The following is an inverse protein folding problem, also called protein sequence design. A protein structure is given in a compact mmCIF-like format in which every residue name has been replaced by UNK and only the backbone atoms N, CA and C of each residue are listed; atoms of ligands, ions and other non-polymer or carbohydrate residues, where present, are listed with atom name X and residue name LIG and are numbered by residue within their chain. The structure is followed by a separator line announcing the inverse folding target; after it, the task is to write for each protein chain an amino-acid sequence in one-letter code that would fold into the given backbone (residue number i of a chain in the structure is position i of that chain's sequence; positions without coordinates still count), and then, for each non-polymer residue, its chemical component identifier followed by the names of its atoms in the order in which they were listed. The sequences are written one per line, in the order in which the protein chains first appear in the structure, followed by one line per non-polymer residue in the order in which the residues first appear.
data_IF_193969484625
#
_entry.id   IF_193969484625
#
_cell.length_a   1.000
_cell.length_b   1.000
_cell.length_c   1.000
_cell.angle_alpha   90.00
_cell.angle_beta   90.00
_cell.angle_gamma   90.00
#
_symmetry.space_group_name_H-M   'P 1'
#
loop_
_entity.id
_entity.type
_entity.pdbx_description
1 polymer ?
#
# COMPACT_ATOMS: atom_id res chain seq x y z
N UNK A 1 -24.05 50.02 -15.68
CA UNK A 1 -23.04 50.26 -16.58
C UNK A 1 -21.94 51.16 -15.95
N UNK A 2 -20.55 50.03 -15.99
CA UNK A 2 -19.31 50.61 -16.16
C UNK A 2 -18.46 49.53 -16.48
N UNK A 3 -17.86 49.71 -17.53
CA UNK A 3 -16.38 49.49 -18.21
C UNK A 3 -15.08 48.61 -17.05
N UNK A 4 -14.51 48.39 -17.96
CA UNK A 4 -12.72 48.00 -17.52
C UNK A 4 -12.77 46.72 -16.67
N UNK A 5 -12.15 45.38 -17.23
CA UNK A 5 -10.99 45.72 -18.48
C UNK A 5 -9.36 45.52 -17.45
N UNK A 6 -8.75 44.85 -18.06
CA UNK A 6 -7.21 44.36 -17.70
C UNK A 6 -7.21 43.79 -16.21
N UNK A 7 -6.35 42.36 -16.38
CA UNK A 7 -5.49 41.98 -16.87
C UNK A 7 -3.70 42.55 -16.60
N UNK A 8 -3.19 42.06 -15.69
CA UNK A 8 -1.52 41.48 -15.91
C UNK A 8 -1.47 41.03 -14.32
N UNK A 9 -1.28 39.42 -14.11
CA UNK A 9 -0.17 39.08 -14.38
C UNK A 9 1.03 39.10 -13.53
N UNK A 10 1.56 37.75 -12.84
CA UNK A 10 2.74 37.44 -13.23
C UNK A 10 3.27 37.27 -11.55
N UNK A 11 4.60 36.51 -11.24
CA UNK A 11 5.71 36.42 -9.97
C UNK A 11 5.05 35.00 -9.18
N UNK A 12 5.06 33.88 -9.64
CA UNK A 12 6.64 32.95 -9.53
C UNK A 12 7.04 33.33 -8.12
N UNK A 13 7.55 32.52 -7.10
CA UNK A 13 8.28 31.58 -6.32
C UNK A 13 7.90 30.95 -4.85
N UNK A 14 8.38 29.73 -5.38
CA UNK A 14 9.04 28.69 -4.43
C UNK A 14 8.90 28.85 -3.05
N UNK A 15 9.19 27.76 -1.83
CA UNK A 15 9.33 27.30 -0.71
C UNK A 15 10.53 26.53 -0.99
N UNK A 16 11.17 27.28 0.12
CA UNK A 16 11.84 26.08 0.84
C UNK A 16 11.97 26.66 2.41
N UNK A 17 11.51 25.98 3.44
CA UNK A 17 12.19 24.56 4.30
C UNK A 17 13.25 25.35 4.78
N UNK A 18 13.96 24.71 6.03
CA UNK A 18 14.72 25.00 7.06
C UNK A 18 14.59 26.11 8.16
N UNK A 19 14.90 25.55 9.77
CA UNK A 19 15.00 24.79 10.49
C UNK A 19 15.97 25.40 11.51
N UNK A 20 16.08 25.03 13.07
CA UNK A 20 16.36 25.34 14.22
C UNK A 20 15.82 27.16 14.98
N UNK A 21 16.15 27.52 15.70
CA UNK A 21 16.47 27.15 17.23
C UNK A 21 15.82 27.47 18.22
N UNK A 22 15.98 26.91 19.69
CA UNK A 22 15.90 27.04 20.73
C UNK A 22 15.84 29.05 21.56
N UNK A 23 15.07 29.15 22.67
CA UNK A 23 15.67 30.03 23.62
C UNK A 23 14.50 31.11 23.91
N UNK A 24 13.76 30.66 24.58
CA UNK A 24 12.69 31.71 25.21
C UNK A 24 12.95 31.58 27.05
N UNK A 25 13.42 32.80 27.34
CA UNK A 25 13.16 32.55 28.95
C UNK A 25 12.41 33.52 29.13
N UNK A 26 11.60 32.79 30.47
CA UNK A 26 10.60 33.71 31.24
C UNK A 26 11.14 34.49 31.96
N UNK A 27 10.43 35.95 32.31
CA UNK A 27 11.00 37.07 33.26
C UNK A 27 9.69 37.63 33.73
N UNK A 28 9.37 37.47 35.22
CA UNK A 28 8.38 38.15 35.75
C UNK A 28 8.38 39.18 36.16
N UNK A 29 6.74 39.52 36.59
CA UNK A 29 6.71 40.56 37.75
C UNK A 29 7.04 41.69 37.36
N UNK A 30 6.12 43.39 37.56
CA UNK A 30 6.16 44.07 38.01
C UNK A 30 4.34 44.72 37.92
N UNK A 31 3.56 44.97 39.26
CA UNK A 31 3.05 45.93 39.33
C UNK A 31 1.61 45.25 40.28
N UNK A 32 1.52 44.74 41.58
CA UNK A 32 0.41 44.93 42.14
C UNK A 32 -0.01 46.53 42.57
N UNK A 33 -1.43 46.96 42.33
CA UNK A 33 -2.10 48.08 43.12
C UNK A 33 -3.47 47.96 42.88
N UNK A 34 -4.20 48.78 43.95
CA UNK A 34 -5.67 48.77 44.21
C UNK A 34 -6.81 48.09 43.99
N UNK A 35 -6.44 47.20 44.93
CA UNK A 35 -7.90 46.58 45.59
C UNK A 35 -8.74 47.72 45.83
N UNK A 36 -10.07 47.27 45.96
CA UNK A 36 -11.34 47.79 47.17
C UNK A 36 -11.68 49.64 46.79
N UNK A 37 -12.50 50.12 45.98
CA UNK A 37 -13.84 50.83 46.66
C UNK A 37 -14.90 50.14 46.71
N UNK A 38 -15.35 49.92 47.97
CA UNK A 38 -16.98 50.01 48.43
C UNK A 38 -17.71 48.74 47.91
N UNK A 39 -18.26 48.03 48.65
CA UNK A 39 -19.44 47.19 49.12
C UNK A 39 -20.89 47.86 49.74
N UNK A 40 -21.42 47.52 49.72
CA UNK A 40 -22.68 48.07 50.11
C UNK A 40 -23.71 48.89 48.88
N UNK A 41 -25.06 48.61 48.69
CA UNK A 41 -26.33 48.18 49.45
C UNK A 41 -27.25 46.64 48.84
N UNK A 42 -27.34 46.02 49.70
CA UNK A 42 -28.51 44.93 49.86
C UNK A 42 -29.81 45.70 49.89
N UNK A 43 -30.53 45.08 49.13
CA UNK A 43 -31.67 43.99 49.44
C UNK A 43 -32.79 43.84 47.92
N UNK A 44 -33.08 42.75 48.35
CA UNK A 44 -34.40 42.10 47.99
C UNK A 44 -35.36 42.51 47.06
N UNK A 45 -36.48 41.59 46.48
CA UNK A 45 -36.89 40.33 45.89
C UNK A 45 -37.89 40.37 45.06
N UNK A 46 -37.93 39.40 44.46
CA UNK A 46 -39.22 38.82 43.57
C UNK A 46 -39.80 39.68 42.33
N UNK A 47 -40.51 39.12 41.50
CA UNK A 47 -40.49 37.94 40.52
C UNK A 47 -41.45 37.68 39.42
N UNK A 48 -40.98 37.15 38.90
CA UNK A 48 -42.31 37.20 37.39
C UNK A 48 -42.46 37.70 36.76
N UNK A 49 -41.92 38.15 35.53
CA UNK A 49 -42.30 37.75 33.91
C UNK A 49 -42.16 37.41 33.20
N UNK A 50 -42.14 36.28 32.01
CA UNK A 50 -42.57 36.03 30.81
C UNK A 50 -41.68 36.63 29.99
N UNK A 51 -41.42 35.37 28.97
CA UNK A 51 -41.61 35.82 27.18
C UNK A 51 -40.03 36.95 26.95
N UNK A 52 -39.08 36.13 27.02
CA UNK A 52 -38.77 36.42 25.59
C UNK A 52 -36.60 35.34 25.69
N UNK A 53 -37.01 34.19 25.66
CA UNK A 53 -35.79 33.01 25.56
C UNK A 53 -36.50 32.98 23.86
N UNK A 54 -35.69 33.90 22.82
CA UNK A 54 -35.85 33.92 21.86
C UNK A 54 -34.59 32.48 21.48
N UNK A 55 -35.46 31.35 21.32
CA UNK A 55 -34.83 30.15 21.04
C UNK A 55 -34.50 30.65 19.25
N UNK A 56 -33.26 30.99 19.26
CA UNK A 56 -32.31 30.74 18.02
C UNK A 56 -32.06 29.14 17.60
N UNK A 57 -32.76 28.79 17.57
CA UNK A 57 -33.31 27.18 16.92
C UNK A 57 -31.97 27.45 15.63
N UNK A 58 -30.72 27.28 15.85
CA UNK A 58 -30.19 26.62 14.96
C UNK A 58 -30.65 25.65 14.53
N UNK A 59 -31.91 25.92 13.13
CA UNK A 59 -32.24 24.50 12.39
C UNK A 59 -31.36 24.42 11.33
N UNK A 60 -31.11 22.89 11.90
CA UNK A 60 -29.48 22.66 11.37
C UNK A 60 -29.97 21.83 9.92
N UNK A 61 -29.61 22.63 8.84
CA UNK A 61 -29.82 22.44 7.72
C UNK A 61 -29.59 20.80 7.43
N UNK A 62 -30.30 19.83 6.85
CA UNK A 62 -30.41 18.66 6.66
C UNK A 62 -28.80 19.05 5.66
N UNK A 63 -27.77 18.27 6.38
CA UNK A 63 -26.55 18.18 6.01
C UNK A 63 -26.92 17.82 4.34
N UNK A 64 -26.02 18.68 3.54
CA UNK A 64 -26.39 18.39 2.40
C UNK A 64 -25.53 17.24 1.72
N UNK A 65 -26.51 16.19 1.26
CA UNK A 65 -25.61 14.73 1.75
C UNK A 65 -24.31 15.50 0.44
N UNK A 66 -23.31 15.79 0.48
CA UNK A 66 -22.11 15.60 -0.99
C UNK A 66 -22.30 14.30 -1.15
N UNK A 67 -22.43 14.11 -2.50
CA UNK A 67 -22.73 12.95 -3.29
C UNK A 67 -21.33 12.85 -3.78
N UNK A 68 -20.36 11.47 -2.79
CA UNK A 68 -19.30 11.55 -3.24
C UNK A 68 -18.90 11.27 -4.52
N UNK A 69 -18.20 11.47 -5.57
CA UNK A 69 -18.42 10.53 -6.48
C UNK A 69 -17.88 9.34 -6.61
N UNK A 70 -18.56 8.24 -7.84
CA UNK A 70 -18.82 7.09 -7.83
C UNK A 70 -17.15 6.94 -7.77
N UNK A 71 -16.84 5.70 -7.02
CA UNK A 71 -14.89 5.76 -7.20
C UNK A 71 -15.58 4.67 -8.10
N UNK A 72 -14.47 4.69 -9.50
CA UNK A 72 -14.04 3.77 -10.38
C UNK A 72 -13.45 2.55 -10.06
N UNK A 73 -14.32 1.31 -9.97
CA UNK A 73 -13.51 -0.08 -10.03
C UNK A 73 -13.72 -0.63 -11.49
N UNK A 74 -12.91 -1.28 -11.66
CA UNK A 74 -12.33 -2.29 -12.84
C UNK A 74 -12.50 -3.85 -12.53
N UNK A 75 -12.79 -4.81 -13.84
CA UNK A 75 -12.39 -6.22 -13.41
C UNK A 75 -11.12 -6.15 -13.96
N UNK A 76 -10.11 -7.48 -12.76
CA UNK A 76 -8.93 -7.10 -12.92
C UNK A 76 -8.30 -9.29 -14.08
N UNK A 77 -9.57 -9.38 -14.08
CA UNK A 77 -9.61 -10.97 -14.83
C UNK A 77 -10.73 -11.09 -15.77
N UNK A 78 -10.06 -11.70 -16.68
CA UNK A 78 -11.28 -12.16 -17.82
C UNK A 78 -11.92 -14.19 -17.95
N UNK A 79 -13.04 -14.34 -18.06
CA UNK A 79 -13.66 -15.84 -17.94
C UNK A 79 -13.25 -16.03 -19.40
N UNK A 80 -12.51 -17.49 -19.93
CA UNK A 80 -12.17 -18.24 -20.90
C UNK A 80 -13.68 -18.13 -21.91
N UNK A 81 -13.61 -18.01 -22.47
CA UNK A 81 -14.95 -17.99 -23.88
C UNK A 81 -15.55 -19.40 -23.35
N UNK A 82 -14.59 -20.57 -23.91
CA UNK A 82 -14.71 -21.89 -23.99
C UNK A 82 -14.05 -22.49 -22.33
N UNK A 83 -15.20 -23.11 -21.46
CA UNK A 83 -15.33 -23.19 -20.21
C UNK A 83 -13.57 -24.80 -20.58
N UNK A 84 -14.75 -25.58 -21.43
CA UNK A 84 -14.33 -27.15 -20.61
C UNK A 84 -13.39 -27.84 -22.19
N UNK A 85 -12.53 -27.05 -22.65
CA UNK A 85 -11.25 -26.94 -23.11
C UNK A 85 -10.13 -28.00 -22.55
N UNK A 86 -10.03 -28.93 -23.00
CA UNK A 86 -9.06 -30.12 -22.08
C UNK A 86 -7.21 -29.48 -22.29
N UNK A 87 -7.06 -28.98 -23.58
CA UNK A 87 -5.53 -28.43 -23.49
C UNK A 87 -5.47 -27.17 -22.77
N UNK A 88 -6.56 -26.19 -22.72
CA UNK A 88 -6.64 -25.32 -21.71
C UNK A 88 -6.53 -25.67 -20.15
N UNK A 89 -7.07 -26.26 -19.76
CA UNK A 89 -7.49 -26.67 -18.24
C UNK A 89 -5.98 -27.21 -17.97
N UNK A 90 -5.44 -28.52 -18.80
CA UNK A 90 -4.03 -28.68 -18.74
C UNK A 90 -2.99 -27.93 -18.71
N UNK A 91 -2.93 -26.78 -19.56
CA UNK A 91 -2.08 -25.44 -19.54
C UNK A 91 -1.65 -24.66 -18.58
N UNK A 92 -3.42 -24.62 -18.05
CA UNK A 92 -3.42 -23.95 -16.46
C UNK A 92 -2.80 -24.62 -15.44
N UNK A 93 -3.49 -25.82 -15.33
CA UNK A 93 -3.14 -27.21 -14.32
C UNK A 93 -1.48 -26.92 -14.02
N UNK A 94 -0.77 -26.97 -15.06
CA UNK A 94 0.91 -26.96 -15.18
C UNK A 94 1.43 -25.71 -14.31
N UNK A 95 0.76 -24.70 -14.66
CA UNK A 95 1.43 -23.42 -14.18
C UNK A 95 0.91 -23.38 -13.02
N UNK A 96 -0.24 -23.48 -12.52
CA UNK A 96 -0.66 -23.86 -11.23
C UNK A 96 0.09 -24.35 -10.36
N UNK A 97 0.25 -25.17 -10.51
CA UNK A 97 1.32 -26.88 -10.25
C UNK A 97 2.96 -26.02 -9.96
N UNK A 98 3.21 -25.54 -10.62
CA UNK A 98 4.53 -24.84 -11.23
C UNK A 98 5.08 -23.61 -10.22
N UNK A 99 4.33 -22.56 -10.34
CA UNK A 99 4.20 -21.57 -9.34
C UNK A 99 3.23 -21.46 -7.92
N UNK A 100 2.53 -22.29 -7.56
CA UNK A 100 1.83 -22.23 -6.67
C UNK A 100 0.77 -21.56 -6.83
N UNK A 101 0.21 -21.41 -7.65
CA UNK A 101 -1.42 -20.56 -7.38
C UNK A 101 -2.45 -21.24 -6.77
N UNK A 102 -3.22 -20.03 -6.11
CA UNK A 102 -4.64 -20.97 -5.19
C UNK A 102 -5.18 -21.44 -6.25
N UNK A 103 -5.88 -20.01 -7.25
CA UNK A 103 -6.90 -20.43 -8.15
C UNK A 103 -6.28 -20.17 -9.47
N UNK A 104 -7.43 -20.67 -10.57
CA UNK A 104 -7.18 -20.13 -11.94
C UNK A 104 -7.50 -18.52 -12.38
N UNK A 105 -7.99 -17.79 -11.28
CA UNK A 105 -8.51 -16.85 -11.51
C UNK A 105 -7.33 -16.17 -11.22
N UNK A 106 -5.95 -16.58 -11.24
CA UNK A 106 -4.71 -15.55 -10.86
C UNK A 106 -4.21 -15.83 -11.90
N UNK A 107 -3.89 -16.67 -12.98
CA UNK A 107 -3.75 -16.74 -13.96
C UNK A 107 -4.19 -16.03 -15.02
N UNK A 108 -5.24 -15.88 -14.95
CA UNK A 108 -6.63 -14.69 -16.19
C UNK A 108 -6.48 -13.76 -15.28
N UNK A 109 -5.94 -13.20 -14.24
CA UNK A 109 -4.91 -11.65 -14.42
C UNK A 109 -4.08 -11.62 -14.87
N UNK A 110 -3.27 -12.48 -15.02
CA UNK A 110 -1.92 -12.02 -15.53
C UNK A 110 -2.11 -12.23 -17.01
N UNK A 111 -3.20 -12.91 -17.44
CA UNK A 111 -3.08 -13.32 -19.16
C UNK A 111 -4.19 -11.71 -19.49
N UNK A 112 -4.90 -11.36 -18.51
CA UNK A 112 -5.72 -10.20 -18.85
C UNK A 112 -4.86 -9.16 -19.01
N UNK A 113 -3.38 -8.87 -17.98
CA UNK A 113 -2.71 -8.01 -17.95
C UNK A 113 -1.50 -7.85 -19.66
N UNK A 114 -0.94 -9.19 -19.75
CA UNK A 114 -0.42 -9.51 -20.90
C UNK A 114 -1.20 -9.36 -22.32
N UNK A 115 -2.46 -9.59 -22.10
CA UNK A 115 -3.21 -8.86 -23.46
C UNK A 115 -3.61 -7.76 -23.69
N UNK A 116 -3.71 -7.00 -22.76
CA UNK A 116 -3.43 -5.30 -23.02
C UNK A 116 -2.34 -4.95 -22.89
N UNK A 117 -1.44 -5.23 -22.68
CA UNK A 117 0.40 -4.63 -23.17
C UNK A 117 0.59 -5.21 -24.54
N UNK A 118 -0.03 -6.78 -25.33
CA UNK A 118 -0.21 -6.94 -26.45
C UNK A 118 -1.06 -6.28 -27.29
N UNK A 119 -2.21 -5.43 -27.09
CA UNK A 119 -3.39 -4.58 -28.01
C UNK A 119 -2.42 -2.99 -27.68
N UNK A 120 -1.83 -2.73 -26.88
CA UNK A 120 -1.36 -1.56 -26.85
C UNK A 120 0.13 -1.47 -28.17
N UNK A 121 0.91 -2.67 -27.82
CA UNK A 121 2.02 -3.27 -28.88
C UNK A 121 1.94 -3.19 -30.16
N UNK A 122 0.12 -4.28 -30.91
CA UNK A 122 -0.08 -4.22 -31.85
C UNK A 122 -0.68 -2.78 -32.41
N UNK A 123 -0.82 -1.68 -31.57
CA UNK A 123 -1.44 -0.65 -31.98
C UNK A 123 -0.62 0.34 -32.67
N UNK A 124 0.24 0.04 -31.88
CA UNK A 124 2.00 0.96 -31.98
C UNK A 124 2.26 0.40 -33.23
N UNK A 125 2.78 -1.28 -33.41
CA UNK A 125 3.50 -1.29 -34.60
C UNK A 125 2.93 -0.63 -35.55
N UNK A 126 1.35 -0.45 -35.84
CA UNK A 126 0.89 -0.04 -36.94
C UNK A 126 1.37 1.31 -37.77
N UNK A 127 1.18 2.03 -36.68
CA UNK A 127 1.91 3.70 -36.55
C UNK A 127 3.54 3.74 -37.39
N UNK A 128 4.26 4.64 -38.12
CA UNK A 128 5.07 4.82 -38.21
C UNK A 128 6.08 5.34 -37.10
N UNK A 129 7.26 4.56 -37.62
CA UNK A 129 8.50 4.86 -36.64
C UNK A 129 8.88 6.11 -36.02
N UNK A 130 8.50 7.00 -36.83
CA UNK A 130 8.73 8.44 -36.73
C UNK A 130 7.59 9.04 -35.65
N UNK A 131 6.07 8.48 -35.70
CA UNK A 131 5.01 8.99 -35.43
C UNK A 131 5.72 9.61 -33.87
N UNK A 132 5.01 10.71 -33.13
CA UNK A 132 5.16 10.92 -31.93
C UNK A 132 4.71 10.74 -30.39
N UNK A 133 3.43 9.48 -31.20
CA UNK A 133 2.61 8.50 -30.60
C UNK A 133 3.67 6.61 -30.30
N UNK A 134 3.95 6.68 -31.24
CA UNK A 134 4.89 5.17 -31.63
C UNK A 134 5.78 5.55 -30.42
N UNK A 135 7.07 7.08 -30.40
CA UNK A 135 7.89 7.25 -29.93
C UNK A 135 7.52 7.44 -27.81
N UNK A 136 6.59 7.90 -28.11
CA UNK A 136 5.96 8.56 -26.65
C UNK A 136 5.95 7.27 -26.34
N UNK A 137 4.68 6.50 -26.16
CA UNK A 137 4.01 5.34 -25.53
C UNK A 137 5.01 4.13 -25.96
N UNK A 138 5.56 3.81 -26.74
CA UNK A 138 6.38 2.62 -27.18
C UNK A 138 7.88 2.49 -26.25
N UNK A 139 8.35 3.98 -25.79
CA UNK A 139 9.40 3.87 -24.91
C UNK A 139 8.45 3.89 -23.66
N UNK A 140 7.43 4.38 -23.16
CA UNK A 140 7.03 3.79 -21.64
C UNK A 140 6.57 2.75 -21.50
N UNK A 141 6.40 2.04 -22.95
CA UNK A 141 5.43 0.60 -22.87
C UNK A 141 6.94 0.04 -22.49
N UNK A 142 8.18 0.03 -23.17
CA UNK A 142 9.53 -0.96 -22.77
C UNK A 142 10.17 0.21 -21.32
N UNK A 143 9.98 0.79 -21.18
CA UNK A 143 10.62 1.32 -19.79
C UNK A 143 9.59 0.49 -18.50
N UNK A 144 8.87 0.24 -18.55
CA UNK A 144 7.95 -0.54 -17.68
C UNK A 144 7.87 -1.95 -17.24
N UNK A 145 8.20 -2.53 -18.74
CA UNK A 145 8.51 -3.69 -18.74
C UNK A 145 10.12 -3.92 -18.69
N UNK A 146 11.05 -3.26 -18.49
CA UNK A 146 12.31 -3.35 -18.22
C UNK A 146 12.32 -2.82 -16.53
N UNK A 147 11.92 -1.83 -16.03
CA UNK A 147 11.63 -1.99 -14.71
C UNK A 147 11.37 -3.09 -13.64
N UNK A 148 9.89 -4.10 -13.96
CA UNK A 148 9.15 -4.66 -13.74
C UNK A 148 10.10 -6.23 -14.08
N UNK A 149 11.56 -6.31 -15.26
CA UNK A 149 12.05 -7.20 -14.75
C UNK A 149 12.11 -8.38 -16.03
N UNK A 150 10.88 -8.15 -17.32
CA UNK A 150 9.89 -8.80 -18.17
C UNK A 150 11.22 -9.25 -19.22
N UNK A 151 11.25 -8.07 -19.69
CA UNK A 151 12.32 -7.52 -20.60
C UNK A 151 13.74 -7.46 -20.09
N UNK A 152 14.76 -8.17 -20.96
CA UNK A 152 16.16 -7.73 -20.26
C UNK A 152 16.55 -6.27 -21.51
N UNK A 153 17.67 -5.61 -21.12
CA UNK A 153 18.00 -4.30 -21.73
C UNK A 153 18.32 -4.40 -23.01
N UNK A 154 19.28 -6.46 -23.31
CA UNK A 154 19.43 -6.22 -24.55
C UNK A 154 18.38 -6.42 -25.66
N UNK A 155 16.94 -6.44 -25.18
CA UNK A 155 15.58 -6.27 -25.80
C UNK A 155 14.95 -5.82 -26.13
N UNK A 156 15.17 -3.84 -26.10
CA UNK A 156 14.45 -2.88 -25.95
C UNK A 156 13.42 -3.02 -27.40
N UNK A 157 13.05 -3.66 -28.20
CA UNK A 157 12.39 -3.49 -29.51
C UNK A 157 10.79 -3.96 -29.33
N UNK A 158 9.65 -2.92 -29.95
CA UNK A 158 8.60 -3.63 -29.75
C UNK A 158 7.81 -5.07 -29.88
N UNK A 159 8.81 -5.86 -31.26
CA UNK A 159 8.18 -6.97 -31.12
C UNK A 159 8.26 -8.00 -30.32
N UNK A 160 9.22 -7.46 -29.59
CA UNK A 160 9.74 -8.77 -28.25
C UNK A 160 8.77 -8.33 -27.60
N UNK A 161 7.74 -7.67 -27.00
CA UNK A 161 6.62 -7.63 -26.30
C UNK A 161 5.51 -8.06 -26.86
N UNK A 162 5.46 -8.48 -27.97
CA UNK A 162 4.71 -9.50 -28.90
C UNK A 162 4.96 -10.96 -28.22
N UNK A 163 6.06 -11.58 -27.94
CA UNK A 163 6.61 -12.74 -27.48
C UNK A 163 6.31 -13.47 -26.36
N UNK A 164 5.83 -12.23 -25.63
CA UNK A 164 5.86 -12.50 -24.38
C UNK A 164 5.10 -13.65 -23.64
N UNK A 165 5.17 -14.52 -22.52
CA UNK A 165 4.46 -15.34 -22.07
C UNK A 165 4.05 -15.19 -20.68
N UNK A 166 3.08 -15.99 -20.27
CA UNK A 166 2.50 -16.28 -18.73
C UNK A 166 3.69 -15.92 -18.01
N UNK A 167 4.54 -17.09 -18.13
CA UNK A 167 5.98 -17.27 -17.05
C UNK A 167 6.61 -16.01 -16.85
N UNK A 168 6.76 -15.08 -18.12
CA UNK A 168 7.69 -14.08 -17.47
C UNK A 168 6.99 -13.23 -16.78
N UNK A 169 5.86 -12.68 -16.39
CA UNK A 169 4.97 -12.82 -15.41
C UNK A 169 4.97 -12.93 -13.85
N UNK A 170 4.77 -14.45 -13.67
CA UNK A 170 4.65 -15.17 -13.04
C UNK A 170 5.94 -15.27 -12.02
N UNK A 171 7.11 -15.71 -12.95
CA UNK A 171 8.67 -15.09 -12.24
C UNK A 171 8.63 -14.31 -11.73
N UNK A 172 8.05 -12.72 -11.70
CA UNK A 172 9.00 -11.18 -11.25
C UNK A 172 7.60 -11.13 -9.95
N UNK A 173 6.75 -12.37 -9.30
CA UNK A 173 5.79 -12.63 -8.07
C UNK A 173 6.83 -12.48 -7.70
N UNK A 174 6.89 -11.84 -5.83
CA UNK A 174 7.16 -12.14 -4.90
C UNK A 174 7.59 -13.28 -4.12
N UNK A 175 6.11 -14.77 -4.01
CA UNK A 175 6.13 -15.77 -4.09
C UNK A 175 7.24 -16.22 -4.95
N UNK A 176 7.78 -16.15 -5.87
CA UNK A 176 8.97 -17.30 -7.10
C UNK A 176 10.14 -16.37 -6.77
N UNK A 177 10.21 -15.25 -6.56
CA UNK A 177 11.57 -14.28 -5.82
C UNK A 177 11.55 -15.13 -5.12
N UNK A 178 10.79 -15.21 -3.97
CA UNK A 178 11.48 -15.87 -2.26
C UNK A 178 11.83 -16.84 -2.56
N UNK A 179 10.95 -17.62 -3.47
CA UNK A 179 11.86 -19.23 -3.38
C UNK A 179 12.74 -19.35 -4.22
N UNK A 180 13.12 -18.54 -5.34
CA UNK A 180 14.13 -18.22 -6.34
C UNK A 180 15.84 -18.01 -5.37
N UNK A 181 15.81 -17.07 -4.20
CA UNK A 181 16.38 -16.40 -3.27
C UNK A 181 16.88 -17.86 -2.49
N UNK A 182 16.05 -18.84 -2.32
CA UNK A 182 16.17 -19.74 -0.97
C UNK A 182 16.01 -19.14 0.24
N UNK A 183 15.36 -18.50 0.46
CA UNK A 183 14.64 -18.05 1.71
C UNK A 183 13.52 -18.83 2.11
N UNK A 184 13.09 -19.45 1.55
CA UNK A 184 12.19 -20.63 1.51
C UNK A 184 12.49 -22.41 0.86
N UNK A 185 12.00 -23.17 1.10
CA UNK A 185 12.22 -24.57 0.70
C UNK A 185 11.06 -25.03 -0.69
N UNK A 186 10.18 -24.24 -0.14
CA UNK A 186 9.15 -24.31 -1.69
C UNK A 186 8.27 -23.10 -2.10
N UNK A 187 7.92 -23.23 -2.66
CA UNK A 187 6.99 -22.35 -3.35
C UNK A 187 5.76 -21.93 -2.26
N UNK A 188 5.47 -23.04 -1.97
CA UNK A 188 3.78 -23.37 -0.84
C UNK A 188 4.62 -22.50 0.67
N UNK A 189 5.92 -22.54 0.84
CA UNK A 189 6.30 -22.29 2.17
C UNK A 189 6.59 -21.09 1.66
N UNK A 190 6.91 -20.58 0.60
CA UNK A 190 7.24 -18.87 0.37
C UNK A 190 5.65 -18.09 0.64
N UNK A 191 4.49 -18.86 0.24
CA UNK A 191 3.33 -17.99 0.19
C UNK A 191 2.86 -18.10 2.08
N UNK A 192 3.43 -18.80 2.26
CA UNK A 192 2.85 -18.78 4.07
C UNK A 192 3.56 -18.10 4.55
N UNK A 193 4.72 -17.70 4.40
CA UNK A 193 6.38 -16.85 5.11
C UNK A 193 5.75 -15.16 4.97
N UNK A 194 4.88 -15.03 3.37
CA UNK A 194 4.68 -13.77 3.17
C UNK A 194 3.24 -13.17 3.42
N UNK A 195 2.33 -14.24 3.86
CA UNK A 195 1.50 -13.93 4.44
C UNK A 195 1.26 -13.95 5.64
N UNK A 196 1.69 -14.60 6.52
CA UNK A 196 2.47 -14.30 7.98
C UNK A 196 3.54 -13.37 8.23
N UNK A 197 3.74 -12.45 6.70
CA UNK A 197 4.49 -10.75 7.44
C UNK A 197 5.81 -11.15 7.65
N UNK A 198 6.57 -12.38 7.73
CA UNK A 198 7.58 -12.61 7.65
C UNK A 198 8.93 -12.05 6.60
N UNK A 199 7.99 -11.71 6.02
CA UNK A 199 8.74 -11.04 4.20
C UNK A 199 9.01 -9.80 4.18
N UNK A 200 10.56 -8.87 4.10
CA UNK A 200 9.98 -7.47 3.40
C UNK A 200 10.72 -7.36 2.14
N UNK A 201 10.44 -6.06 1.75
CA UNK A 201 10.58 -5.76 0.67
C UNK A 201 11.60 -4.14 0.94
N UNK A 202 12.89 -4.41 0.68
CA UNK A 202 13.40 -2.46 0.88
C UNK A 202 12.86 -2.36 2.71
N UNK A 203 12.40 -1.73 3.01
CA UNK A 203 11.96 -1.21 4.32
C UNK A 203 10.60 -1.43 4.87
N UNK A 204 9.67 -1.72 3.49
CA UNK A 204 8.11 -2.27 4.21
C UNK A 204 8.33 -3.90 3.95
N UNK A 205 7.38 -4.23 4.98
CA UNK A 205 6.64 -5.39 5.72
C UNK A 205 5.42 -5.56 4.51
N UNK A 206 5.48 -6.89 3.48
CA UNK A 206 4.73 -6.63 2.25
C UNK A 206 3.87 -8.28 2.50
N UNK A 207 2.46 -8.40 2.33
CA UNK A 207 2.06 -9.39 2.86
C UNK A 207 0.94 -9.83 1.69
N UNK A 208 1.41 -9.86 0.24
CA UNK A 208 0.67 -10.08 -0.64
C UNK A 208 1.69 -11.05 -1.57
N UNK A 209 1.28 -11.98 -2.07
CA UNK A 209 1.93 -12.81 -2.42
C UNK A 209 2.16 -12.88 -3.88
N UNK A 210 1.04 -12.12 -4.48
CA UNK A 210 1.06 -11.15 -5.88
C UNK A 210 1.67 -9.77 -6.35
N UNK A 211 2.38 -9.39 -5.16
CA UNK A 211 3.32 -8.37 -5.10
C UNK A 211 4.23 -8.90 -6.14
N UNK A 212 4.34 -7.61 -7.47
CA UNK A 212 4.94 -7.91 -8.59
C UNK A 212 6.77 -7.28 -8.06
N UNK A 213 7.53 -7.90 -8.38
CA UNK A 213 9.14 -7.47 -7.75
C UNK A 213 9.79 -6.58 -8.92
N UNK A 214 10.00 -5.41 -8.52
CA UNK A 214 10.81 -4.77 -9.70
C UNK A 214 12.58 -5.07 -9.64
N UNK A 215 13.67 -4.52 -10.57
CA UNK A 215 14.35 -5.07 -10.52
C UNK A 215 15.50 -4.51 -8.89
N UNK A 216 14.80 -3.22 -9.24
CA UNK A 216 15.55 -1.96 -8.19
C UNK A 216 15.77 -3.11 -6.40
N UNK A 217 14.12 -3.26 -6.52
CA UNK A 217 13.77 -3.80 -5.15
C UNK A 217 14.06 -5.34 -5.09
N UNK A 218 14.53 -6.25 -5.74
CA UNK A 218 15.04 -7.75 -5.58
C UNK A 218 16.06 -8.12 -5.04
N UNK A 219 17.51 -7.43 -4.84
CA UNK A 219 18.49 -7.23 -3.74
C UNK A 219 17.93 -7.00 -2.43
N UNK A 220 16.71 -6.30 -2.27
CA UNK A 220 16.72 -6.04 -0.87
C UNK A 220 14.86 -6.78 -0.56
N UNK A 221 15.31 -8.38 -0.69
CA UNK A 221 14.07 -8.81 -0.22
C UNK A 221 15.19 -10.17 1.11
N UNK A 222 14.69 -9.47 2.36
CA UNK A 222 14.92 -10.21 2.89
C UNK A 222 14.05 -10.61 4.20
N UNK A 223 14.16 -11.66 5.71
CA UNK A 223 13.77 -11.59 6.78
C UNK A 223 13.15 -9.93 7.07
N UNK A 224 12.12 -9.74 7.63
CA UNK A 224 11.39 -8.62 8.28
C UNK A 224 12.81 -8.99 10.05
N UNK A 225 12.73 -7.51 10.20
CA UNK A 225 13.67 -7.75 11.21
C UNK A 225 12.88 -7.78 12.93
N UNK A 226 11.43 -7.44 12.33
CA UNK A 226 10.63 -7.99 13.50
C UNK A 226 9.99 -8.96 12.99
N UNK A 227 10.48 -10.04 12.77
CA UNK A 227 10.51 -11.53 12.64
C UNK A 227 10.96 -12.53 13.87
N UNK A 228 10.17 -13.66 13.70
CA UNK A 228 11.52 -14.59 14.60
C UNK A 228 12.20 -15.07 14.32
N UNK A 229 12.38 -14.98 12.57
CA UNK A 229 13.44 -15.57 11.66
C UNK A 229 14.26 -14.16 11.21
N UNK A 230 14.11 -13.05 11.26
CA UNK A 230 14.54 -11.89 11.25
C UNK A 230 15.50 -11.25 12.36
N UNK A 231 15.86 -11.95 13.46
CA UNK A 231 16.04 -11.59 15.19
C UNK A 231 14.77 -11.00 16.06
N UNK A 232 13.72 -11.11 15.96
CA UNK A 232 12.72 -10.56 16.50
C UNK A 232 12.12 -11.56 17.24
N UNK A 233 11.37 -11.38 18.41
CA UNK A 233 10.67 -12.05 19.39
C UNK A 233 10.23 -13.16 19.05
N UNK A 234 10.91 -14.53 19.31
CA UNK A 234 9.59 -15.56 19.34
C UNK A 234 8.52 -15.39 19.60
N UNK A 235 7.91 -16.29 18.33
CA UNK A 235 5.68 -16.19 18.37
C UNK A 235 5.29 -16.35 20.06
N UNK A 236 4.26 -16.15 19.51
CA UNK A 236 3.18 -16.50 20.84
C UNK A 236 3.27 -17.67 21.23
N UNK A 237 2.79 -18.99 20.39
CA UNK A 237 2.56 -20.67 20.84
C UNK A 237 4.41 -20.98 21.02
N UNK A 238 5.25 -20.48 20.17
CA UNK A 238 6.84 -21.02 20.99
C UNK A 238 6.83 -20.61 22.47
N UNK A 239 6.59 -19.34 22.97
CA UNK A 239 7.42 -18.96 23.67
C UNK A 239 6.10 -19.54 25.21
N UNK A 240 4.59 -20.18 24.83
CA UNK A 240 3.72 -20.70 25.80
C UNK A 240 4.85 -21.75 25.71
N UNK A 241 5.12 -22.30 24.83
CA UNK A 241 5.56 -23.79 25.04
C UNK A 241 6.83 -24.13 25.55
N UNK A 242 7.62 -23.22 25.17
CA UNK A 242 8.65 -23.07 25.99
C UNK A 242 8.95 -22.50 27.75
N UNK A 243 7.96 -21.72 28.08
CA UNK A 243 7.56 -21.43 28.95
C UNK A 243 6.57 -22.74 29.84
N UNK A 244 6.37 -23.53 29.24
CA UNK A 244 5.47 -24.62 29.66
C UNK A 244 6.76 -26.05 29.80
N UNK A 245 7.24 -25.93 28.77
CA UNK A 245 8.73 -26.85 28.75
C UNK A 245 9.91 -26.81 30.25
N UNK A 246 9.48 -25.26 30.35
CA UNK A 246 10.84 -24.50 31.58
C UNK A 246 9.52 -24.71 32.96
N UNK A 247 8.86 -25.21 33.18
CA UNK A 247 7.43 -25.33 34.00
C UNK A 247 7.78 -26.86 34.67
N UNK A 248 7.87 -27.45 33.32
CA UNK A 248 7.19 -28.83 34.00
C UNK A 248 9.09 -29.82 34.08
N UNK A 249 10.06 -28.73 34.09
CA UNK A 249 11.25 -29.52 34.62
C UNK A 249 12.06 -29.72 35.98
N UNK A 250 10.74 -28.80 37.00
CA UNK A 250 11.35 -28.29 38.18
C UNK A 250 9.90 -29.41 39.02
N UNK A 251 10.28 -30.54 39.33
CA UNK A 251 8.83 -31.17 40.23
C UNK A 251 9.66 -32.86 39.93
N UNK A 252 10.78 -33.22 39.43
CA UNK A 252 11.51 -34.82 39.67
C UNK A 252 12.73 -34.11 40.63
N UNK A 253 12.86 -34.03 41.66
CA UNK A 253 14.13 -33.62 42.32
C UNK A 253 13.61 -33.94 44.01
N UNK A 254 12.75 -34.78 44.48
CA UNK A 254 12.85 -35.36 45.66
C UNK A 254 11.73 -36.64 46.07
N UNK A 255 12.52 -37.50 46.28
CA UNK A 255 11.92 -38.59 46.69
C UNK A 255 12.74 -40.00 46.56
N UNK A 256 13.73 -40.40 46.83
CA UNK A 256 14.44 -41.61 46.82
C UNK A 256 15.56 -41.57 47.13
N UNK A 257 15.33 -41.47 48.80
CA UNK A 257 16.03 -41.29 49.76
C UNK A 257 15.87 -41.76 51.39
N UNK A 258 14.50 -43.20 51.36
CA UNK A 258 15.00 -43.77 52.51
C UNK A 258 14.34 -45.33 52.50
#
# INVERSE_FOLDING_TARGET
MVKSFALVLWISRRRPCGSGTSDFPKVFSHLSRARAILRQISVRTFCYDSCLVRKFNSRRTPKEQVKMPPRAHSKTSRVPRRPFESARLDSELKLVGEYGLRNKREVWRVGLTLSKIRRAARQLLTLDEKDPKRLFEGNALIRRLVRVGVLDESRMKLDYVLALKIEDFLERRLQTCVWKLGLAKSIHHARVLIRQRHIRVGKQIVNVPSFIVRLDSQKHIDFALTSPFGGGRPGRVRRKKAAAAAGGEGGEDEEDEE
#
